data_IF_703946012667
#
_entry.id   IF_703946012667
#
_cell.length_a   1.000
_cell.length_b   1.000
_cell.length_c   1.000
_cell.angle_alpha   90.00
_cell.angle_beta   90.00
_cell.angle_gamma   90.00
#
_symmetry.space_group_name_H-M   'P 1'
#
loop_
_entity.id
_entity.type
_entity.pdbx_description
1 polymer ?
#
# COMPACT_ATOMS: atom_id res chain seq x y z
N UNK A 1 7.52 -1.50 33.67
CA UNK A 1 7.11 0.17 33.54
C UNK A 1 5.80 0.31 33.90
N UNK A 2 4.95 -0.13 33.37
CA UNK A 2 3.57 0.50 33.71
C UNK A 2 3.20 0.59 34.77
N UNK A 3 3.79 -0.42 35.87
CA UNK A 3 3.03 -0.34 37.17
C UNK A 3 4.33 0.70 38.29
N UNK A 4 5.44 1.43 37.49
CA UNK A 4 6.25 2.14 38.01
C UNK A 4 6.29 3.60 37.72
N UNK A 5 5.37 3.81 36.98
CA UNK A 5 4.92 5.29 36.84
C UNK A 5 4.01 5.71 37.42
N UNK A 6 4.26 7.06 37.79
CA UNK A 6 3.67 7.79 38.52
C UNK A 6 2.76 9.55 38.26
N UNK A 7 1.72 10.00 38.60
CA UNK A 7 1.14 10.81 38.12
C UNK A 7 -0.57 11.06 37.79
N UNK A 8 -1.19 12.16 37.72
CA UNK A 8 -2.54 11.88 38.08
C UNK A 8 -3.03 12.22 36.31
N UNK A 9 -2.07 13.25 35.78
CA UNK A 9 -2.65 13.22 33.86
C UNK A 9 -1.51 12.90 33.08
N UNK A 10 0.00 12.55 33.35
CA UNK A 10 0.92 12.08 32.47
C UNK A 10 2.10 11.18 33.71
N UNK A 11 1.51 10.00 33.18
CA UNK A 11 2.55 9.18 34.01
C UNK A 11 4.09 9.53 33.65
N UNK A 12 5.01 9.52 34.83
CA UNK A 12 6.03 9.81 34.28
C UNK A 12 7.02 8.56 35.05
N UNK A 13 7.81 8.23 34.82
CA UNK A 13 8.94 7.18 35.39
C UNK A 13 10.38 7.70 35.66
N UNK A 14 10.85 7.54 36.77
CA UNK A 14 11.97 8.27 37.05
C UNK A 14 13.14 7.13 36.30
N UNK A 15 14.66 7.63 36.09
CA UNK A 15 15.59 6.92 35.72
C UNK A 15 15.94 5.77 36.68
N UNK A 16 15.76 5.90 37.73
CA UNK A 16 16.41 5.35 38.57
C UNK A 16 15.16 4.30 38.85
N UNK A 17 14.10 4.50 38.87
CA UNK A 17 12.67 3.57 38.65
C UNK A 17 13.04 2.61 37.51
N UNK A 18 13.52 2.84 36.37
CA UNK A 18 13.67 1.87 35.78
C UNK A 18 14.94 1.27 35.68
N UNK A 19 15.97 1.75 36.44
CA UNK A 19 17.26 0.64 36.82
C UNK A 19 16.80 -0.36 37.70
N UNK A 20 15.73 0.15 38.64
CA UNK A 20 15.41 -1.21 39.81
C UNK A 20 14.13 -2.32 38.77
N UNK A 21 14.24 -2.07 37.58
CA UNK A 21 13.64 -3.40 37.12
C UNK A 21 14.22 -4.58 37.05
N UNK A 22 13.82 -5.53 37.35
CA UNK A 22 14.81 -6.80 37.46
C UNK A 22 14.41 -7.64 35.84
N UNK A 23 15.18 -7.91 35.31
CA UNK A 23 15.30 -8.30 34.02
C UNK A 23 16.02 -9.48 33.90
N UNK A 24 15.16 -10.58 33.04
CA UNK A 24 16.47 -11.95 32.30
C UNK A 24 16.89 -11.99 31.63
N UNK A 25 17.83 -11.67 31.73
CA UNK A 25 19.27 -11.48 30.32
C UNK A 25 19.82 -12.69 29.87
N UNK A 26 19.46 -13.00 29.37
CA UNK A 26 20.46 -15.00 28.43
C UNK A 26 22.06 -14.33 28.00
N UNK A 27 22.63 -15.58 28.29
CA UNK A 27 24.20 -15.05 27.30
C UNK A 27 24.25 -14.71 26.05
N UNK A 28 25.27 -13.70 26.32
CA UNK A 28 25.75 -12.66 25.09
C UNK A 28 25.74 -13.29 23.82
N UNK A 29 25.84 -14.51 23.45
CA UNK A 29 25.87 -15.54 22.52
C UNK A 29 24.65 -16.17 22.47
N UNK A 30 23.54 -15.84 22.94
CA UNK A 30 21.76 -16.14 22.82
C UNK A 30 21.65 -14.80 22.62
N UNK A 31 21.91 -13.55 22.88
CA UNK A 31 21.64 -12.58 22.83
C UNK A 31 21.76 -11.98 20.90
N UNK A 32 22.98 -12.51 20.58
CA UNK A 32 23.34 -11.78 19.14
C UNK A 32 22.40 -12.79 18.43
N UNK A 33 22.54 -13.74 18.59
CA UNK A 33 21.92 -14.91 18.05
C UNK A 33 20.30 -14.34 17.44
N UNK A 34 19.63 -13.87 18.84
CA UNK A 34 18.15 -13.49 18.63
C UNK A 34 18.59 -12.23 18.18
N UNK A 35 19.17 -10.79 18.55
CA UNK A 35 18.93 -9.85 17.78
C UNK A 35 19.63 -9.76 16.19
N UNK A 36 20.66 -10.72 15.86
CA UNK A 36 20.73 -11.34 14.20
C UNK A 36 19.44 -11.67 13.23
N UNK A 37 18.52 -12.52 14.07
CA UNK A 37 17.30 -13.37 13.60
C UNK A 37 16.13 -11.92 14.08
N UNK A 38 16.07 -11.08 14.61
CA UNK A 38 15.11 -10.08 14.61
C UNK A 38 15.12 -8.89 13.13
N UNK A 39 16.91 -8.86 13.40
CA UNK A 39 17.17 -7.85 12.44
C UNK A 39 16.73 -8.32 10.87
N UNK A 40 16.96 -9.52 10.67
CA UNK A 40 17.26 -10.01 9.63
C UNK A 40 15.43 -9.92 9.35
N UNK A 41 14.28 -10.56 9.99
CA UNK A 41 13.10 -10.01 9.86
C UNK A 41 12.49 -8.92 10.03
N UNK A 42 12.94 -7.54 10.31
CA UNK A 42 13.16 -6.58 10.31
C UNK A 42 13.46 -6.05 8.70
N UNK A 43 14.35 -6.49 8.53
CA UNK A 43 15.38 -6.04 6.99
C UNK A 43 14.18 -6.79 5.87
N UNK A 44 13.38 -7.75 5.67
CA UNK A 44 12.86 -8.33 5.00
C UNK A 44 11.09 -7.50 4.88
N UNK A 45 10.83 -7.13 6.47
CA UNK A 45 9.78 -6.58 6.22
C UNK A 45 10.01 -5.25 5.32
N UNK A 46 10.98 -4.32 5.77
CA UNK A 46 11.55 -3.09 4.95
C UNK A 46 11.62 -3.39 3.78
N UNK A 47 11.81 -4.36 3.08
CA UNK A 47 12.21 -4.26 1.84
C UNK A 47 10.97 -4.94 1.08
N UNK A 48 10.10 -5.99 1.37
CA UNK A 48 8.98 -5.42 0.73
C UNK A 48 7.84 -4.56 1.14
N UNK A 49 8.11 -3.69 1.92
CA UNK A 49 7.21 -2.68 2.02
C UNK A 49 8.03 -1.59 0.55
N UNK A 50 9.25 -1.67 0.82
CA UNK A 50 9.86 -0.95 -0.72
C UNK A 50 9.33 -1.17 -1.93
N UNK A 51 9.50 -2.93 -1.75
CA UNK A 51 8.55 -3.44 -3.19
C UNK A 51 7.21 -2.79 -3.42
N UNK A 52 6.22 -2.98 -2.49
CA UNK A 52 4.61 -2.06 -2.77
C UNK A 52 4.93 -1.12 -3.41
N UNK A 53 5.57 -0.48 -2.12
CA UNK A 53 5.36 1.15 -2.69
C UNK A 53 6.36 1.28 -4.31
N UNK A 54 6.89 0.57 -4.89
CA UNK A 54 7.13 0.40 -6.02
C UNK A 54 6.23 0.00 -7.08
N UNK A 55 5.52 -0.93 -6.82
CA UNK A 55 4.58 -1.91 -7.45
C UNK A 55 3.09 -0.94 -7.63
N UNK A 56 3.05 -0.10 -6.76
CA UNK A 56 2.17 0.62 -6.37
C UNK A 56 1.99 1.76 -7.23
N UNK A 57 3.53 2.56 -7.42
CA UNK A 57 3.62 3.77 -8.31
C UNK A 57 3.31 3.43 -9.61
N UNK A 58 3.98 1.87 -9.97
CA UNK A 58 4.53 1.41 -11.39
C UNK A 58 2.52 0.93 -11.85
N UNK A 59 1.93 0.47 -10.92
CA UNK A 59 0.31 0.25 -11.47
C UNK A 59 0.11 1.69 -11.72
N UNK A 60 0.15 2.89 -10.55
CA UNK A 60 -0.20 3.98 -11.15
C UNK A 60 0.51 4.85 -12.02
N UNK A 61 1.28 4.62 -12.53
CA UNK A 61 1.49 4.99 -13.57
C UNK A 61 1.53 4.27 -15.08
N UNK A 62 1.72 3.29 -14.92
CA UNK A 62 0.45 2.55 -16.04
C UNK A 62 -0.70 2.76 -16.29
N UNK A 63 -1.71 2.85 -15.04
CA UNK A 63 -2.78 3.61 -15.75
C UNK A 63 -3.31 4.85 -15.95
N UNK A 64 -2.18 5.76 -15.69
CA UNK A 64 -2.14 7.42 -16.09
C UNK A 64 -1.57 7.22 -17.23
N UNK A 65 -0.66 6.43 -18.23
CA UNK A 65 0.08 5.91 -19.42
C UNK A 65 -1.41 5.54 -20.56
N UNK A 66 -1.58 4.48 -20.06
CA UNK A 66 -3.01 4.00 -20.66
C UNK A 66 -3.87 4.37 -21.08
N UNK A 67 -4.83 4.62 -19.56
CA UNK A 67 -6.02 6.08 -19.51
C UNK A 67 -6.07 7.06 -19.62
N UNK A 68 -5.45 7.65 -18.82
CA UNK A 68 -5.28 9.02 -18.71
C UNK A 68 -4.82 9.42 -20.45
N UNK A 69 -3.68 9.23 -20.71
CA UNK A 69 -3.02 9.46 -21.84
C UNK A 69 -3.40 8.72 -23.18
N UNK A 70 -3.76 7.48 -23.21
CA UNK A 70 -4.58 6.71 -23.86
C UNK A 70 -3.30 5.97 -24.86
N UNK A 71 -2.14 5.86 -23.93
CA UNK A 71 -1.09 5.67 -24.87
C UNK A 71 -0.46 3.74 -24.70
N UNK A 72 -1.86 3.33 -24.61
CA UNK A 72 -1.85 1.71 -24.22
C UNK A 72 -1.72 1.11 -25.63
N UNK A 73 -1.42 -0.41 -25.70
CA UNK A 73 -0.44 -0.86 -26.55
C UNK A 73 -1.36 -1.26 -27.89
N UNK A 74 -1.14 -0.60 -29.02
CA UNK A 74 -1.95 -0.70 -30.27
C UNK A 74 -1.81 -2.20 -30.70
N UNK A 75 -2.61 -2.91 -31.90
CA UNK A 75 -1.99 -4.21 -32.07
C UNK A 75 -0.38 -4.74 -32.79
N UNK A 76 0.41 -3.40 -33.05
CA UNK A 76 1.84 -3.74 -32.71
C UNK A 76 2.86 -3.36 -31.75
N UNK A 77 1.73 -2.87 -30.41
CA UNK A 77 2.16 -2.89 -29.36
C UNK A 77 3.21 -1.45 -29.26
N UNK A 78 2.73 -0.56 -30.21
CA UNK A 78 3.08 0.86 -29.77
C UNK A 78 2.01 1.55 -29.34
N UNK A 79 2.29 2.92 -28.47
CA UNK A 79 1.93 3.36 -27.95
C UNK A 79 0.63 3.85 -28.73
N UNK A 80 -0.61 4.05 -28.34
CA UNK A 80 -2.12 4.37 -29.23
C UNK A 80 -2.08 5.46 -30.24
N UNK A 81 -2.18 6.46 -28.89
CA UNK A 81 -2.47 8.07 -29.31
C UNK A 81 -0.98 8.32 -29.84
N UNK A 82 -0.25 7.88 -29.94
CA UNK A 82 1.47 9.08 -30.69
C UNK A 82 2.05 7.84 -31.72
N UNK A 83 1.12 6.77 -32.20
CA UNK A 83 1.18 6.01 -33.30
C UNK A 83 0.13 6.21 -34.20
N UNK A 84 -0.58 7.43 -33.97
CA UNK A 84 -1.64 7.87 -34.79
C UNK A 84 -3.06 7.09 -34.63
N UNK A 85 -3.00 6.60 -33.33
CA UNK A 85 -4.45 5.97 -33.22
C UNK A 85 -5.64 6.92 -33.30
N UNK A 86 -7.25 6.50 -33.58
CA UNK A 86 -8.03 7.56 -33.74
C UNK A 86 -8.95 7.83 -32.72
N UNK A 87 -8.77 9.02 -32.57
CA UNK A 87 -9.34 9.85 -31.35
C UNK A 87 -10.59 10.20 -31.88
N UNK A 88 -11.99 10.08 -31.07
CA UNK A 88 -13.04 11.03 -31.27
C UNK A 88 -13.52 11.88 -30.07
N UNK A 89 -14.37 12.82 -30.23
CA UNK A 89 -14.48 13.74 -29.63
C UNK A 89 -15.48 13.00 -29.00
N UNK A 90 -15.81 13.11 -27.43
CA UNK A 90 -17.04 12.65 -26.38
C UNK A 90 -17.35 13.51 -25.72
N UNK A 91 -19.04 14.04 -26.31
CA UNK A 91 -19.66 15.46 -25.49
C UNK A 91 -19.43 15.35 -24.39
N UNK A 92 -19.94 13.91 -23.26
CA UNK A 92 -20.40 14.18 -22.28
C UNK A 92 -19.17 13.82 -20.96
N UNK A 93 -17.50 13.70 -21.62
CA UNK A 93 -16.72 13.85 -20.94
C UNK A 93 -15.67 15.22 -20.77
N UNK A 94 -16.31 15.68 -21.82
CA UNK A 94 -15.78 17.20 -22.66
C UNK A 94 -14.01 17.04 -23.25
N UNK A 95 -13.99 15.60 -23.90
CA UNK A 95 -12.42 15.21 -24.06
C UNK A 95 -12.44 14.30 -25.43
N UNK A 96 -11.64 14.45 -26.12
CA UNK A 96 -11.29 12.72 -27.13
C UNK A 96 -10.94 12.05 -26.29
N UNK A 97 -11.87 10.64 -26.78
CA UNK A 97 -11.18 9.38 -26.57
C UNK A 97 -10.92 8.31 -27.75
N UNK A 98 -10.12 7.62 -27.21
CA UNK A 98 -10.24 6.44 -28.01
C UNK A 98 -11.31 6.33 -29.04
N UNK A 99 -11.30 5.76 -30.04
CA UNK A 99 -12.34 5.09 -31.04
C UNK A 99 -13.01 3.70 -30.48
N UNK A 100 -14.26 3.77 -30.27
CA UNK A 100 -14.86 2.49 -29.98
C UNK A 100 -14.78 2.56 -28.24
N UNK A 101 -14.34 3.54 -27.59
CA UNK A 101 -14.57 3.54 -26.29
C UNK A 101 -15.89 4.26 -25.92
N UNK A 102 -16.55 3.37 -24.77
CA UNK A 102 -17.97 3.96 -24.11
C UNK A 102 -18.03 4.80 -22.88
N UNK A 103 -18.74 5.32 -22.89
CA UNK A 103 -19.30 6.14 -21.27
C UNK A 103 -20.24 5.10 -20.84
N UNK A 104 -19.81 4.77 -19.49
CA UNK A 104 -20.26 3.94 -18.33
C UNK A 104 -20.46 3.88 -17.22
N UNK A 105 -21.21 3.93 -16.33
CA UNK A 105 -21.08 3.92 -15.04
C UNK A 105 -20.50 2.98 -14.46
N UNK A 106 -19.88 3.16 -13.03
CA UNK A 106 -19.25 1.96 -12.26
C UNK A 106 -20.43 0.97 -11.91
N UNK A 107 -21.56 1.32 -11.57
CA UNK A 107 -23.11 0.75 -11.22
C UNK A 107 -23.31 -0.46 -12.22
N UNK A 108 -23.06 0.22 -13.66
CA UNK A 108 -23.39 -0.58 -15.05
C UNK A 108 -22.22 -1.83 -15.10
N UNK A 109 -20.58 -1.54 -15.11
CA UNK A 109 -19.89 -2.65 -14.90
C UNK A 109 -19.90 -3.53 -13.41
N UNK A 110 -20.44 -2.96 -12.41
CA UNK A 110 -20.39 -3.67 -11.24
C UNK A 110 -21.10 -4.32 -10.27
N UNK A 111 -20.98 -5.28 -9.97
CA UNK A 111 -22.01 -5.70 -8.92
C UNK A 111 -21.58 -5.47 -7.06
N UNK A 112 -22.61 -4.51 -6.87
CA UNK A 112 -21.72 -4.06 -5.41
C UNK A 112 -22.33 -5.33 -4.23
N UNK A 113 -21.48 -6.14 -3.98
CA UNK A 113 -22.02 -6.95 -2.75
C UNK A 113 -21.80 -6.32 -1.10
N UNK A 114 -23.33 -5.94 -0.78
CA UNK A 114 -23.26 -5.55 0.50
C UNK A 114 -22.31 -6.82 1.74
N UNK A 115 -21.13 -5.91 1.86
CA UNK A 115 -20.19 -6.68 3.06
C UNK A 115 -20.98 -7.00 4.43
N UNK A 116 -22.34 -6.29 4.83
CA UNK A 116 -23.44 -6.12 6.26
C UNK A 116 -23.52 -7.46 6.29
N UNK A 117 -23.79 -8.91 5.34
CA UNK A 117 -24.11 -9.96 5.47
C UNK A 117 -23.73 -10.73 5.79
N UNK A 118 -22.30 -10.73 5.86
CA UNK A 118 -21.59 -11.63 6.47
C UNK A 118 -20.68 -11.44 7.44
N UNK A 119 -21.68 -11.92 8.48
CA UNK A 119 -20.85 -11.68 9.82
C UNK A 119 -20.15 -13.08 10.18
N UNK A 120 -19.01 -13.29 9.96
CA UNK A 120 -18.27 -14.27 10.29
C UNK A 120 -18.31 -14.96 11.73
N UNK A 121 -19.49 -15.55 12.20
CA UNK A 121 -19.10 -15.90 13.54
C UNK A 121 -17.80 -16.59 13.60
N UNK A 122 -17.13 -15.97 14.94
CA UNK A 122 -15.96 -16.87 15.47
C UNK A 122 -16.06 -17.73 16.60
#
# INVERSE_FOLDING_TARGET
IRDTASGSKVKHTSPEKICEIEVYIPEIGVQKKIGSLLKALDSKIENNNKINAELELMAKTIYDYWFLQFEFPNEEGKPYKSSGGKMVWNEELKREIPEGWEVTTIGDVTVCHDSKKNSFNW
#
